data_IF_419849270304
#
_entry.id   IF_419849270304
#
_cell.length_a   1.000
_cell.length_b   1.000
_cell.length_c   1.000
_cell.angle_alpha   90.00
_cell.angle_beta   90.00
_cell.angle_gamma   90.00
#
_symmetry.space_group_name_H-M   'P 1'
#
loop_
_entity.id
_entity.type
_entity.pdbx_description
1 polymer ?
#
# COMPACT_ATOMS: atom_id res chain seq x y z
N UNK A 1 -20.56 -4.03 12.66
CA UNK A 1 -19.59 -3.75 11.60
C UNK A 1 -18.59 -3.26 12.42
N UNK A 2 -18.40 -2.32 13.48
CA UNK A 2 -17.03 -1.58 13.98
C UNK A 2 -16.66 -2.39 14.32
N UNK A 3 -16.84 -3.66 15.25
CA UNK A 3 -16.09 -4.48 15.66
C UNK A 3 -14.86 -5.53 14.57
N UNK A 4 -15.86 -5.81 13.37
CA UNK A 4 -15.00 -6.27 12.25
C UNK A 4 -14.12 -5.48 11.67
N UNK A 5 -14.34 -3.99 11.25
CA UNK A 5 -13.04 -3.52 11.19
C UNK A 5 -12.64 -3.23 11.78
N UNK A 6 -12.70 -3.49 13.16
CA UNK A 6 -11.75 -2.96 14.01
C UNK A 6 -10.68 -4.27 13.95
N UNK A 7 -10.99 -5.67 14.01
CA UNK A 7 -10.38 -6.80 13.85
C UNK A 7 -9.90 -7.13 12.15
N UNK A 8 -9.57 -6.54 11.43
CA UNK A 8 -9.15 -6.21 10.26
C UNK A 8 -7.95 -5.12 10.11
N UNK A 9 -8.24 -4.17 10.94
CA UNK A 9 -7.07 -3.39 11.02
C UNK A 9 -6.12 -4.01 11.66
N UNK A 10 -6.49 -4.72 13.08
CA UNK A 10 -4.91 -4.95 13.65
C UNK A 10 -4.87 -6.19 13.06
N UNK A 11 -5.18 -6.52 11.84
CA UNK A 11 -4.61 -7.95 11.36
C UNK A 11 -3.34 -7.19 10.37
N UNK A 12 -4.15 -6.13 9.45
CA UNK A 12 -3.40 -5.51 8.50
C UNK A 12 -2.47 -4.62 9.57
N UNK A 13 -2.14 -4.18 10.64
CA UNK A 13 -1.02 -3.82 11.49
C UNK A 13 -0.22 -5.22 11.79
N UNK A 14 -1.01 -6.14 12.22
CA UNK A 14 0.21 -7.21 12.81
C UNK A 14 1.02 -7.44 11.02
N UNK A 15 -0.07 -7.95 10.01
CA UNK A 15 1.01 -8.07 8.84
C UNK A 15 1.83 -7.30 8.83
N UNK A 16 1.59 -5.56 8.22
CA UNK A 16 2.83 -4.93 8.08
C UNK A 16 3.83 -4.95 9.27
N UNK A 17 3.99 -5.88 10.49
CA UNK A 17 5.12 -5.78 10.89
C UNK A 17 5.80 -6.82 11.29
N UNK A 18 5.20 -8.16 10.69
CA UNK A 18 5.83 -9.29 10.62
C UNK A 18 5.72 -10.03 9.40
N UNK A 19 5.34 -9.50 8.13
CA UNK A 19 5.27 -10.28 7.07
C UNK A 19 6.75 -9.91 6.18
N UNK A 20 7.83 -11.32 5.99
CA UNK A 20 8.06 -10.93 4.88
C UNK A 20 8.05 -10.06 3.98
N UNK A 21 9.65 -9.99 3.03
CA UNK A 21 9.28 -8.68 1.93
C UNK A 21 8.89 -9.82 0.65
N UNK A 22 7.74 -9.64 0.00
CA UNK A 22 7.56 -9.76 -1.75
C UNK A 22 8.78 -9.94 -2.20
N UNK A 23 9.16 -10.31 -3.89
CA UNK A 23 9.86 -9.87 -4.60
C UNK A 23 9.40 -8.71 -5.65
N UNK A 24 7.95 -8.02 -5.76
CA UNK A 24 7.15 -7.43 -6.11
C UNK A 24 7.64 -5.97 -5.21
N UNK A 25 7.46 -6.01 -4.25
CA UNK A 25 7.88 -5.43 -2.87
C UNK A 25 9.36 -4.35 -3.05
N UNK A 26 10.37 -5.61 -3.22
CA UNK A 26 11.80 -5.54 -3.41
C UNK A 26 12.04 -4.44 -4.89
N UNK A 27 11.50 -5.21 -5.88
CA UNK A 27 11.66 -4.73 -7.29
C UNK A 27 11.26 -3.10 -7.62
N UNK A 28 10.09 -2.80 -7.04
CA UNK A 28 9.46 -1.85 -6.97
C UNK A 28 10.32 -0.40 -6.18
N UNK A 29 10.75 -1.04 -5.03
CA UNK A 29 11.24 -0.35 -4.03
C UNK A 29 13.01 0.10 -4.56
N UNK A 30 13.63 -0.79 -5.48
CA UNK A 30 14.77 -0.84 -6.20
C UNK A 30 14.56 0.50 -7.71
N UNK A 31 13.07 0.16 -7.91
CA UNK A 31 12.65 0.83 -9.86
C UNK A 31 12.86 2.21 -8.86
N UNK A 32 12.14 2.71 -7.97
CA UNK A 32 12.17 4.01 -7.10
C UNK A 32 13.76 4.62 -6.67
N UNK A 33 14.09 3.68 -6.08
CA UNK A 33 15.27 3.69 -5.72
C UNK A 33 16.70 4.58 -7.04
N UNK A 34 16.35 3.79 -8.32
CA UNK A 34 16.79 4.03 -9.46
C UNK A 34 16.27 5.56 -9.83
N UNK A 35 15.03 5.31 -9.70
CA UNK A 35 14.62 7.21 -10.24
C UNK A 35 15.27 7.98 -9.22
N UNK A 36 15.24 7.39 -7.80
CA UNK A 36 15.85 8.75 -6.74
C UNK A 36 17.35 8.85 -7.14
N UNK A 37 18.13 8.15 -7.50
CA UNK A 37 19.72 8.32 -8.34
C UNK A 37 19.57 8.28 -9.70
N UNK A 38 19.05 9.03 -10.35
CA UNK A 38 18.51 10.13 -11.43
C UNK A 38 18.24 8.71 -12.31
N UNK A 39 18.46 7.15 -12.73
CA UNK A 39 17.88 6.80 -13.84
C UNK A 39 16.21 7.06 -14.10
N UNK A 40 16.16 7.03 -15.72
CA UNK A 40 15.17 7.20 -15.90
C UNK A 40 14.60 6.06 -16.61
N UNK A 41 12.87 5.63 -16.21
CA UNK A 41 12.21 4.27 -16.61
C UNK A 41 12.47 4.15 -17.77
N UNK A 42 12.39 2.64 -18.69
CA UNK A 42 12.29 2.67 -19.87
C UNK A 42 13.23 2.76 -20.40
N UNK A 43 14.54 3.84 -20.62
CA UNK A 43 15.49 4.39 -21.15
C UNK A 43 16.72 3.82 -20.28
N UNK A 44 16.90 3.67 -18.94
CA UNK A 44 17.81 3.19 -18.20
C UNK A 44 18.02 1.47 -17.51
N UNK A 45 16.90 1.75 -17.50
CA UNK A 45 16.12 -0.07 -16.77
C UNK A 45 15.06 0.20 -17.45
N UNK A 46 14.44 -1.10 -17.07
CA UNK A 46 13.29 -2.07 -17.63
C UNK A 46 12.18 -2.68 -16.35
N UNK A 47 11.07 -1.69 -16.03
CA UNK A 47 10.11 -2.43 -15.69
C UNK A 47 9.00 -2.65 -16.17
N UNK A 48 7.89 -3.33 -16.17
CA UNK A 48 6.52 -3.79 -16.87
C UNK A 48 5.56 -2.47 -16.36
N UNK A 49 5.54 -2.26 -15.63
CA UNK A 49 4.35 -1.34 -14.89
C UNK A 49 5.04 0.30 -15.04
N UNK A 50 3.41 0.97 -14.93
CA UNK A 50 3.69 2.48 -15.29
C UNK A 50 4.36 3.16 -14.31
N UNK A 51 5.16 4.09 -14.39
CA UNK A 51 6.44 4.37 -13.73
C UNK A 51 6.12 5.26 -12.20
N UNK A 52 4.65 5.99 -12.26
CA UNK A 52 4.09 6.88 -10.95
C UNK A 52 4.71 6.40 -9.58
N UNK A 53 4.58 4.87 -10.20
CA UNK A 53 5.20 4.46 -8.31
C UNK A 53 6.17 4.89 -7.70
N UNK A 54 7.43 4.93 -8.83
CA UNK A 54 8.67 4.61 -9.01
C UNK A 54 8.56 6.57 -8.11
N UNK A 55 8.51 6.97 -9.45
CA UNK A 55 8.63 8.71 -8.92
C UNK A 55 7.83 9.19 -7.36
N UNK A 56 6.47 8.33 -7.01
CA UNK A 56 6.15 9.08 -5.86
C UNK A 56 7.05 8.43 -4.72
N UNK A 57 8.13 7.44 -4.73
CA UNK A 57 8.54 6.84 -3.76
C UNK A 57 10.08 6.96 -3.87
N UNK A 58 10.21 7.67 -4.72
CA UNK A 58 12.18 8.24 -5.34
C UNK A 58 12.15 9.72 -3.92
N UNK A 59 11.88 10.44 -3.86
CA UNK A 59 12.15 10.73 -2.31
C UNK A 59 12.40 9.76 -1.33
N UNK A 60 11.62 8.76 -0.80
CA UNK A 60 11.94 8.62 0.38
C UNK A 60 13.09 7.43 0.29
N UNK A 61 13.45 6.58 -0.96
CA UNK A 61 14.89 6.14 -1.11
C UNK A 61 15.86 6.44 -1.08
N UNK A 62 15.97 8.23 -1.32
CA UNK A 62 17.02 9.04 -0.84
C UNK A 62 16.61 9.30 0.80
N UNK A 63 15.81 9.93 1.47
CA UNK A 63 15.71 9.86 2.96
C UNK A 63 16.33 8.77 3.35
N UNK A 64 15.97 7.59 3.31
CA UNK A 64 16.44 6.16 4.04
C UNK A 64 17.47 5.70 3.42
N UNK A 65 18.31 6.25 2.71
CA UNK A 65 19.20 5.11 1.95
C UNK A 65 20.56 4.88 2.91
N UNK A 66 20.65 3.58 3.06
CA UNK A 66 21.17 2.68 3.57
C UNK A 66 20.60 2.06 4.33
N UNK A 67 19.54 1.68 4.25
CA UNK A 67 18.75 1.46 5.48
C UNK A 67 17.44 0.71 4.69
N UNK A 68 17.32 -0.81 3.46
CA UNK A 68 16.43 -1.53 3.25
C UNK A 68 15.31 -1.36 3.93
N UNK A 69 15.72 -1.94 4.93
CA UNK A 69 14.30 -2.50 5.89
C UNK A 69 13.54 -1.08 6.39
N UNK A 70 14.23 0.18 6.67
CA UNK A 70 13.48 1.11 6.83
C UNK A 70 12.66 1.83 5.70
N UNK A 71 13.28 1.44 4.52
CA UNK A 71 12.47 2.21 3.41
C UNK A 71 11.59 1.32 3.30
N UNK A 72 11.41 -0.62 3.52
CA UNK A 72 10.14 -1.28 3.51
C UNK A 72 8.99 -0.94 4.34
N UNK A 73 9.34 -0.78 5.83
CA UNK A 73 8.66 -0.39 6.88
C UNK A 73 8.11 0.76 6.42
N UNK A 74 8.83 1.93 6.32
CA UNK A 74 8.12 3.55 6.00
C UNK A 74 6.95 3.22 4.77
N UNK A 75 7.01 2.20 3.61
CA UNK A 75 6.36 2.16 2.48
C UNK A 75 5.32 1.42 2.49
N UNK A 76 5.43 0.37 3.84
CA UNK A 76 4.29 -0.02 4.22
C UNK A 76 3.22 1.00 5.40
N UNK A 77 4.15 1.18 6.15
CA UNK A 77 3.26 2.40 6.76
C UNK A 77 2.21 3.48 5.87
N UNK A 78 3.10 4.20 4.85
CA UNK A 78 2.36 4.84 4.13
C UNK A 78 1.25 4.47 3.33
N UNK A 79 1.11 3.08 2.77
CA UNK A 79 0.02 2.00 2.44
C UNK A 79 -0.92 1.69 2.92
N UNK A 80 -0.15 1.18 4.40
CA UNK A 80 -1.60 1.09 5.62
C UNK A 80 -2.41 2.77 6.13
N UNK A 81 -1.61 3.60 6.03
CA UNK A 81 -2.18 4.48 5.78
C UNK A 81 -3.45 5.09 4.48
N UNK A 82 -3.17 4.97 3.33
CA UNK A 82 -3.86 4.66 2.53
C UNK A 82 -5.15 4.03 2.55
N UNK A 83 -4.72 2.60 3.11
CA UNK A 83 -5.21 1.84 3.14
C UNK A 83 -6.52 2.31 4.01
N UNK A 84 -6.23 2.95 5.09
CA UNK A 84 -7.22 3.85 6.37
C UNK A 84 -7.62 4.51 6.08
N UNK A 85 -7.49 5.33 5.10
CA UNK A 85 -7.95 6.63 4.50
C UNK A 85 -8.69 5.71 3.50
N UNK A 86 -8.87 4.95 2.38
CA UNK A 86 -9.67 4.22 1.40
C UNK A 86 -10.97 3.69 2.59
N UNK A 87 -10.98 2.84 3.65
CA UNK A 87 -11.82 1.95 4.10
C UNK A 87 -13.00 3.32 5.05
N UNK A 88 -12.12 3.83 5.54
CA UNK A 88 -12.50 5.10 6.41
C UNK A 88 -13.80 5.81 5.06
N UNK A 89 -13.03 6.24 4.12
CA UNK A 89 -14.14 6.79 2.77
C UNK A 89 -15.21 6.46 2.31
N UNK A 90 -14.73 4.94 2.14
CA UNK A 90 -16.24 3.97 1.76
C UNK A 90 -17.08 3.71 3.05
N UNK A 91 -16.97 3.95 4.29
CA UNK A 91 -18.02 4.14 5.55
C UNK A 91 -18.62 5.77 5.01
N UNK A 92 -17.93 6.41 5.03
CA UNK A 92 -18.05 8.11 5.00
C UNK A 92 -19.23 7.88 3.43
N UNK A 93 -18.61 7.51 1.96
CA UNK A 93 -19.62 7.59 1.25
C UNK A 93 -21.15 6.42 1.18
N UNK A 94 -20.97 5.19 2.20
CA UNK A 94 -21.78 4.72 2.42
C UNK A 94 -23.09 5.04 3.45
N UNK A 95 -22.46 6.16 4.28
CA UNK A 95 -23.50 6.60 5.34
C UNK A 95 -24.27 8.22 4.98
N UNK A 96 -23.05 8.33 3.80
CA UNK A 96 -23.44 9.68 3.08
C UNK A 96 -24.64 10.29 2.18
N UNK A 97 -24.73 11.06 1.14
CA UNK A 97 -25.47 11.78 0.53
C UNK A 97 -25.75 10.65 -0.59
N UNK A 98 -24.80 9.53 -1.12
CA UNK A 98 -24.64 8.86 -2.35
C UNK A 98 -26.02 7.30 -2.03
N UNK A 99 -25.91 7.30 -0.37
CA UNK A 99 -27.33 5.91 -0.37
C UNK A 99 -27.02 4.76 -1.02
N UNK A 100 -25.27 3.84 -0.81
CA UNK A 100 -25.21 2.98 -1.13
C UNK A 100 -25.73 1.94 -0.02
N UNK A 101 -27.29 2.34 0.87
CA UNK A 101 -27.23 1.41 1.76
C UNK A 101 -27.98 -0.01 1.33
N UNK A 102 -28.25 -0.62 0.45
CA UNK A 102 -28.18 -1.62 -0.14
C UNK A 102 -27.15 -2.50 -0.25
N UNK A 103 -25.60 -2.25 -0.40
CA UNK A 103 -24.75 -3.60 -0.17
C UNK A 103 -23.93 -3.11 0.98
N UNK A 104 -24.24 -3.55 2.07
CA UNK A 104 -23.45 -3.11 3.50
C UNK A 104 -22.05 -3.79 3.46
N UNK A 105 -22.17 -5.10 2.65
CA UNK A 105 -21.18 -5.96 2.84
C UNK A 105 -19.55 -5.40 2.08
N UNK A 106 -19.37 -4.67 1.15
CA UNK A 106 -18.46 -4.14 0.36
C UNK A 106 -17.08 -3.83 1.07
N UNK A 107 -17.48 -3.23 2.22
CA UNK A 107 -15.84 -3.00 3.50
C UNK A 107 -15.45 -4.44 4.19
N UNK A 108 -16.79 -4.77 4.41
CA UNK A 108 -16.10 -6.28 5.00
C UNK A 108 -15.90 -7.10 4.38
N UNK A 109 -16.05 -7.18 2.83
CA UNK A 109 -15.67 -8.52 1.83
C UNK A 109 -14.24 -8.21 1.96
N UNK A 110 -14.21 -6.83 1.31
CA UNK A 110 -12.82 -6.64 0.83
C UNK A 110 -12.00 -6.91 2.24
N UNK A 111 -12.04 -6.48 3.57
CA UNK A 111 -11.53 -6.39 4.47
C UNK A 111 -11.61 -7.90 4.77
N UNK A 112 -12.63 -8.36 4.75
CA UNK A 112 -12.05 -10.07 4.64
C UNK A 112 -10.99 -11.12 3.81
N UNK A 113 -10.62 -10.03 2.74
CA UNK A 113 -9.95 -10.87 1.55
C UNK A 113 -8.38 -10.96 2.22
N UNK A 114 -7.93 -11.40 2.67
CA UNK A 114 -6.49 -12.29 2.65
C UNK A 114 -5.37 -11.39 2.03
N UNK A 115 -5.85 -11.82 0.36
CA UNK A 115 -5.05 -11.10 -0.81
C UNK A 115 -5.32 -9.81 -0.93
N UNK A 116 -6.34 -8.95 -0.70
CA UNK A 116 -6.49 -7.85 -1.34
C UNK A 116 -5.93 -6.97 0.38
N UNK A 117 -5.98 -7.31 1.16
CA UNK A 117 -5.60 -6.90 2.95
C UNK A 117 -4.10 -6.48 2.57
N UNK A 118 -3.53 -7.66 1.70
CA UNK A 118 -2.24 -8.03 1.96
C UNK A 118 -1.47 -6.90 1.08
N UNK A 119 -2.16 -7.12 -0.47
CA UNK A 119 -1.57 -6.67 -1.25
C UNK A 119 -2.06 -4.79 -1.49
N UNK A 120 -2.85 -4.60 -0.12
CA UNK A 120 -2.79 -3.26 -0.39
C UNK A 120 -1.58 -2.71 0.44
N UNK A 121 -1.03 -3.50 1.49
CA UNK A 121 0.12 -3.14 2.17
C UNK A 121 1.38 -3.22 2.15
N UNK A 122 1.67 -3.84 1.33
CA UNK A 122 2.89 -4.12 0.27
C UNK A 122 3.17 -3.35 -0.39
N UNK A 123 4.78 -2.62 -0.96
CA UNK A 123 4.66 -1.25 -2.18
C UNK A 123 4.77 -2.42 -3.26
N UNK A 124 3.42 -2.19 -4.18
CA UNK A 124 3.05 -2.60 -5.52
C UNK A 124 2.45 -1.97 -6.10
N UNK A 125 2.14 -2.04 -7.57
CA UNK A 125 1.39 -1.28 -8.73
C UNK A 125 0.35 -1.33 -8.45
#
# INVERSE_FOLDING_TARGET
MLAASGAVICLAVVHCCISTCDHDEIEHLHASWLVGDGAVPFRDFLEHHHPTLYYLYAPLTSWLDGSPRALVATGRIINLLLFLVMVVALEHFRTGRFRWKEVPWTAPILLGSWTFVRNALEVRP
#
